data_IF_440935860672
#
_entry.id   IF_440935860672
#
_cell.length_a   1.000
_cell.length_b   1.000
_cell.length_c   1.000
_cell.angle_alpha   90.00
_cell.angle_beta   90.00
_cell.angle_gamma   90.00
#
_symmetry.space_group_name_H-M   'P 1'
#
loop_
_entity.id
_entity.type
_entity.pdbx_description
1 polymer ?
#
# COMPACT_ATOMS: atom_id res chain seq x y z
N UNK A 1 28.63 27.99 9.72
CA UNK A 1 28.45 27.75 8.55
C UNK A 1 27.19 27.44 8.50
N UNK A 2 26.39 28.27 7.38
CA UNK A 2 24.34 28.12 7.85
C UNK A 2 24.28 26.88 6.48
N UNK A 3 24.18 25.75 6.61
CA UNK A 3 23.44 25.23 5.50
C UNK A 3 22.24 25.56 4.85
N UNK A 4 22.18 26.11 3.63
CA UNK A 4 21.12 26.57 2.55
C UNK A 4 20.08 25.43 3.13
N UNK A 5 18.94 25.32 3.36
CA UNK A 5 17.79 24.98 3.08
C UNK A 5 17.38 25.29 1.53
N UNK A 6 17.63 24.55 0.45
CA UNK A 6 16.76 24.63 -0.63
C UNK A 6 15.39 24.47 -0.17
N UNK A 7 14.63 25.12 -0.23
CA UNK A 7 13.33 25.07 -0.78
C UNK A 7 12.86 24.03 -1.58
N UNK A 8 12.63 23.46 -2.25
CA UNK A 8 12.10 22.64 -3.13
C UNK A 8 11.21 23.71 -4.22
N UNK A 9 11.57 23.86 -4.97
CA UNK A 9 11.09 24.48 -6.07
C UNK A 9 9.80 24.11 -6.74
N UNK A 10 8.98 24.81 -6.63
CA UNK A 10 7.46 24.34 -6.88
C UNK A 10 7.30 23.84 -8.30
N UNK A 11 7.25 22.78 -9.13
CA UNK A 11 6.75 22.74 -10.18
C UNK A 11 5.66 23.89 -11.22
N UNK A 12 6.55 25.08 -11.78
CA UNK A 12 5.98 26.06 -12.67
C UNK A 12 5.74 25.33 -13.93
N UNK A 13 4.81 24.21 -14.07
CA UNK A 13 4.26 23.61 -15.13
C UNK A 13 3.24 23.78 -14.73
N UNK A 14 2.43 24.46 -16.18
CA UNK A 14 0.82 24.81 -16.51
C UNK A 14 0.11 23.85 -15.69
N UNK A 15 -1.39 24.01 -15.21
CA UNK A 15 -2.18 23.01 -14.58
C UNK A 15 -2.68 22.13 -15.90
N UNK A 16 -2.78 20.70 -15.72
CA UNK A 16 -3.40 20.00 -16.80
C UNK A 16 -5.22 20.03 -16.66
N UNK A 17 -5.39 19.90 -18.17
CA UNK A 17 -6.84 19.68 -18.30
C UNK A 17 -7.39 19.13 -17.38
N UNK A 18 -7.10 18.14 -16.66
CA UNK A 18 -8.07 17.45 -15.96
C UNK A 18 -8.31 18.55 -14.89
N UNK A 19 -7.10 19.45 -14.36
CA UNK A 19 -7.12 20.12 -13.03
C UNK A 19 -8.29 21.14 -13.41
N UNK A 20 -7.97 22.00 -14.54
CA UNK A 20 -8.63 22.87 -15.37
C UNK A 20 -10.08 22.94 -15.03
N UNK A 21 -10.36 21.68 -15.93
CA UNK A 21 -12.02 20.83 -15.66
C UNK A 21 -12.56 20.81 -14.83
N UNK A 22 -11.44 20.41 -13.40
CA UNK A 22 -12.12 20.28 -12.19
C UNK A 22 -12.58 21.46 -11.81
N UNK A 23 -11.13 22.39 -11.49
CA UNK A 23 -11.59 24.01 -10.89
C UNK A 23 -12.73 24.64 -11.39
N UNK A 24 -12.99 24.26 -12.68
CA UNK A 24 -14.16 24.94 -13.65
C UNK A 24 -15.68 24.34 -12.51
N UNK A 25 -15.64 23.23 -12.89
CA UNK A 25 -16.51 22.53 -11.86
C UNK A 25 -17.23 23.03 -10.24
N UNK A 26 -16.08 23.41 -9.88
CA UNK A 26 -15.84 24.26 -8.75
C UNK A 26 -15.92 25.63 -8.63
N UNK A 27 -15.78 26.15 -9.46
CA UNK A 27 -16.40 27.49 -9.47
C UNK A 27 -14.69 28.20 -9.29
N UNK A 28 -13.93 27.64 -9.68
CA UNK A 28 -12.52 28.59 -9.18
C UNK A 28 -12.15 29.09 -10.43
N UNK A 29 -11.81 30.40 -10.29
CA UNK A 29 -10.96 31.31 -11.19
C UNK A 29 -10.07 31.03 -11.46
N UNK A 30 -9.33 30.50 -12.65
CA UNK A 30 -8.43 29.59 -13.16
C UNK A 30 -7.54 31.01 -13.97
N UNK A 31 -6.31 31.73 -13.47
CA UNK A 31 -5.58 32.96 -13.95
C UNK A 31 -4.58 32.06 -15.03
N UNK A 32 -3.99 32.33 -15.97
CA UNK A 32 -3.11 32.45 -17.05
C UNK A 32 -2.02 31.97 -16.55
N UNK A 33 -1.58 32.71 -15.49
CA UNK A 33 -0.21 32.52 -14.65
C UNK A 33 -0.42 31.55 -13.12
N UNK A 34 -1.50 30.85 -13.22
CA UNK A 34 -1.41 29.82 -12.19
C UNK A 34 -0.51 28.51 -12.54
N UNK A 35 0.13 28.48 -11.57
CA UNK A 35 1.01 26.97 -11.85
C UNK A 35 -0.32 25.25 -11.80
N UNK A 36 0.35 24.45 -11.90
CA UNK A 36 -0.04 23.35 -11.44
C UNK A 36 -0.51 23.06 -9.74
N UNK A 37 0.80 23.58 -9.04
CA UNK A 37 0.90 23.68 -7.92
C UNK A 37 -0.23 24.73 -7.22
N UNK A 38 -0.51 25.56 -7.48
CA UNK A 38 -1.42 26.97 -6.98
C UNK A 38 -2.73 26.20 -7.42
N UNK A 39 -3.27 25.88 -8.77
CA UNK A 39 -4.45 25.33 -8.69
C UNK A 39 -5.00 24.31 -7.72
N UNK A 40 -4.16 22.89 -7.68
CA UNK A 40 -3.87 21.97 -6.67
C UNK A 40 -4.08 22.44 -5.44
N UNK A 41 -3.31 23.80 -4.58
CA UNK A 41 -3.79 24.60 -3.07
C UNK A 41 -4.84 24.82 -3.53
N UNK A 42 -5.61 26.16 -4.49
CA UNK A 42 -6.97 26.39 -4.43
C UNK A 42 -7.90 25.46 -4.78
N UNK A 43 -7.84 24.27 -5.30
CA UNK A 43 -9.03 23.29 -4.78
C UNK A 43 -8.77 22.57 -3.87
N UNK A 44 -7.82 22.47 -3.30
CA UNK A 44 -7.53 21.34 -1.73
C UNK A 44 -7.91 22.34 -0.78
N UNK A 45 -7.64 24.16 -0.90
CA UNK A 45 -8.42 24.67 0.12
C UNK A 45 -10.04 24.94 0.03
N UNK A 46 -10.66 24.55 -1.04
CA UNK A 46 -11.96 24.61 -1.30
C UNK A 46 -12.76 23.94 -0.79
N UNK A 47 -11.82 22.16 -1.01
CA UNK A 47 -12.43 20.70 -0.41
C UNK A 47 -12.08 20.43 0.90
N UNK A 48 -11.12 21.55 1.48
CA UNK A 48 -10.84 21.95 2.96
C UNK A 48 -12.07 22.64 3.92
N UNK A 49 -12.37 23.80 2.99
CA UNK A 49 -13.50 24.37 3.41
C UNK A 49 -15.00 23.80 3.46
N UNK A 50 -15.39 23.06 2.17
CA UNK A 50 -16.61 21.84 2.30
C UNK A 50 -15.98 20.16 1.92
N UNK A 51 -16.04 19.83 2.73
CA UNK A 51 -15.17 18.46 2.82
C UNK A 51 -16.68 17.56 1.85
N UNK A 52 -17.54 17.60 1.77
CA UNK A 52 -18.89 17.44 0.78
C UNK A 52 -18.12 17.53 -0.79
N UNK A 53 -17.44 17.78 -1.12
CA UNK A 53 -16.85 18.17 -2.13
C UNK A 53 -15.93 17.05 -2.38
N UNK A 54 -14.72 17.25 -1.27
CA UNK A 54 -13.54 15.76 -1.51
C UNK A 54 -14.51 14.68 -1.26
N UNK A 55 -15.28 14.15 -0.87
CA UNK A 55 -16.04 13.13 -0.46
C UNK A 55 -16.80 12.74 -1.56
N UNK A 56 -16.94 13.59 -2.29
CA UNK A 56 -18.16 13.59 -3.64
C UNK A 56 -16.82 13.19 -4.91
N UNK A 57 -15.77 13.90 -4.64
CA UNK A 57 -14.91 13.55 -5.63
C UNK A 57 -14.35 12.05 -5.37
N UNK A 58 -14.33 11.60 -4.34
CA UNK A 58 -13.80 9.98 -4.22
C UNK A 58 -14.48 9.26 -4.37
N UNK A 59 -16.31 9.44 -4.13
CA UNK A 59 -16.94 8.37 -4.43
C UNK A 59 -17.36 8.06 -5.87
N UNK A 60 -17.27 9.42 -6.53
CA UNK A 60 -16.95 9.16 -7.99
C UNK A 60 -15.45 8.61 -8.57
N UNK A 61 -14.42 9.15 -8.08
CA UNK A 61 -13.37 7.89 -8.49
C UNK A 61 -13.69 6.47 -7.98
N UNK A 62 -14.13 6.31 -7.33
CA UNK A 62 -14.53 5.07 -6.73
C UNK A 62 -15.33 4.26 -7.48
N UNK A 63 -16.89 5.06 -7.83
CA UNK A 63 -17.48 4.38 -8.77
C UNK A 63 -17.17 4.05 -10.08
N UNK A 64 -16.27 4.85 -11.03
CA UNK A 64 -15.37 4.80 -11.95
C UNK A 64 -14.64 3.07 -11.64
N UNK A 65 -13.63 3.82 -10.93
CA UNK A 65 -12.93 2.17 -10.53
C UNK A 65 -13.82 1.15 -10.20
N UNK A 66 -14.79 1.04 -9.47
CA UNK A 66 -15.79 0.04 -8.94
C UNK A 66 -16.77 -0.57 -10.89
N UNK A 67 -16.68 -0.20 -11.57
CA UNK A 67 -17.26 0.40 -13.14
C UNK A 67 -16.36 -0.76 -13.77
N UNK A 68 -14.82 -0.03 -13.84
CA UNK A 68 -14.01 -0.74 -14.74
C UNK A 68 -13.45 -2.17 -14.32
N UNK A 69 -13.05 -2.27 -13.08
CA UNK A 69 -12.39 -3.58 -12.18
C UNK A 69 -13.55 -4.45 -11.63
N UNK A 70 -14.65 -3.92 -11.15
CA UNK A 70 -15.41 -4.94 -9.92
C UNK A 70 -15.20 -4.49 -9.06
N UNK A 71 -16.53 -3.93 -8.40
CA UNK A 71 -16.36 -3.64 -6.73
C UNK A 71 -16.14 -5.13 -6.24
N UNK A 72 -16.02 -5.81 -6.17
CA UNK A 72 -15.30 -6.85 -5.42
C UNK A 72 -13.74 -7.00 -5.19
N UNK A 73 -13.24 -6.37 -6.46
CA UNK A 73 -11.76 -6.14 -6.83
C UNK A 73 -11.28 -4.94 -5.84
N UNK A 74 -12.04 -3.88 -6.46
CA UNK A 74 -11.56 -2.55 -5.59
C UNK A 74 -11.76 -2.47 -3.61
N UNK A 75 -12.76 -3.78 -3.24
CA UNK A 75 -12.88 -3.56 -1.86
C UNK A 75 -11.98 -4.36 -1.14
N UNK A 76 -11.61 -5.76 -2.02
CA UNK A 76 -10.37 -6.56 -1.45
C UNK A 76 -9.27 -5.43 -1.19
N UNK A 77 -8.76 -5.04 -2.42
CA UNK A 77 -7.69 -3.93 -2.53
C UNK A 77 -7.59 -2.68 -1.09
N UNK A 78 -8.65 -2.20 -0.84
CA UNK A 78 -8.88 -1.60 0.24
C UNK A 78 -8.82 -2.74 1.43
N UNK A 79 -9.33 -3.74 1.73
CA UNK A 79 -9.01 -4.59 2.82
C UNK A 79 -7.47 -4.78 3.03
N UNK A 80 -7.08 -5.23 1.97
CA UNK A 80 -5.29 -5.03 1.58
C UNK A 80 -4.90 -4.20 2.38
N UNK A 81 -5.12 -3.22 2.15
CA UNK A 81 -4.76 -1.28 2.03
C UNK A 81 -4.66 -1.09 3.89
N UNK A 82 -5.95 -1.37 4.36
CA UNK A 82 -6.07 -1.65 5.53
C UNK A 82 -5.14 -2.73 6.41
N UNK A 83 -5.43 -3.84 5.81
CA UNK A 83 -4.47 -4.64 6.81
C UNK A 83 -2.88 -4.34 6.95
N UNK A 84 -2.41 -3.44 6.30
CA UNK A 84 -1.18 -3.18 5.72
C UNK A 84 -1.12 -1.89 6.38
N UNK A 85 -1.62 -1.25 6.88
CA UNK A 85 -1.68 0.47 7.49
C UNK A 85 -2.21 -0.17 9.19
N UNK A 86 -3.43 -0.85 9.16
CA UNK A 86 -3.46 -1.15 11.06
C UNK A 86 -2.52 -2.44 11.45
N UNK A 87 -2.47 -3.17 10.35
CA UNK A 87 -1.33 -4.53 11.32
C UNK A 87 -0.24 -4.88 10.51
N UNK A 88 0.08 -5.13 9.46
CA UNK A 88 1.43 -4.93 8.42
C UNK A 88 2.02 -6.35 8.77
N UNK A 89 1.84 -7.33 9.48
CA UNK A 89 2.70 -8.24 9.31
C UNK A 89 1.45 -9.74 9.58
N UNK A 90 1.55 -10.86 9.01
CA UNK A 90 1.22 -11.93 8.42
C UNK A 90 1.76 -13.17 8.36
N UNK A 91 1.38 -14.25 9.29
CA UNK A 91 1.91 -15.60 8.78
C UNK A 91 0.60 -16.24 7.90
N UNK A 92 1.58 -16.25 6.71
CA UNK A 92 1.22 -16.45 5.11
C UNK A 92 1.51 -17.79 4.85
N UNK A 93 0.85 -18.76 4.41
CA UNK A 93 0.84 -19.80 3.52
C UNK A 93 0.56 -20.03 2.13
N UNK A 94 1.11 -19.63 1.04
CA UNK A 94 1.37 -19.49 -0.17
C UNK A 94 1.63 -20.15 -0.92
N UNK A 95 1.09 -20.55 -2.34
CA UNK A 95 2.15 -21.26 -3.59
C UNK A 95 2.97 -20.49 -4.36
N UNK A 96 4.23 -21.16 -4.44
CA UNK A 96 5.31 -20.39 -5.26
C UNK A 96 5.89 -21.16 -6.28
N UNK A 97 5.30 -21.52 -7.52
CA UNK A 97 5.64 -22.62 -8.27
C UNK A 97 4.83 -23.87 -8.16
N UNK A 98 5.74 -24.52 -7.75
CA UNK A 98 5.17 -26.34 -7.30
C UNK A 98 5.30 -26.30 -6.00
N UNK A 99 5.78 -25.61 -5.15
CA UNK A 99 6.10 -25.22 -3.78
C UNK A 99 4.90 -24.84 -2.90
N UNK A 100 4.59 -25.42 -1.57
CA UNK A 100 4.16 -24.07 -0.80
C UNK A 100 4.77 -24.18 0.15
N UNK A 101 5.28 -22.46 0.38
CA UNK A 101 5.96 -21.83 1.26
C UNK A 101 4.96 -21.12 2.41
N UNK A 102 5.45 -21.66 3.63
CA UNK A 102 5.37 -21.28 4.91
C UNK A 102 5.99 -19.92 5.15
N UNK A 103 5.65 -18.32 5.45
CA UNK A 103 6.36 -17.49 5.92
C UNK A 103 5.95 -16.48 6.87
N UNK A 104 6.44 -15.77 7.30
CA UNK A 104 6.01 -14.27 7.91
C UNK A 104 6.15 -13.04 6.75
N UNK A 105 5.01 -12.50 6.52
CA UNK A 105 5.34 -11.22 5.64
C UNK A 105 4.99 -9.83 6.27
N UNK A 106 5.38 -9.18 6.03
CA UNK A 106 5.13 -7.40 5.76
C UNK A 106 3.77 -7.36 5.12
N UNK A 107 3.32 -6.96 4.62
CA UNK A 107 2.04 -6.27 3.81
C UNK A 107 2.28 -5.04 3.77
N UNK A 108 2.80 -4.64 2.42
CA UNK A 108 3.13 -3.08 1.95
C UNK A 108 1.83 -2.34 1.90
N UNK A 109 1.25 -3.01 0.42
CA UNK A 109 0.20 -2.55 0.03
C UNK A 109 -1.13 -3.34 -0.82
N UNK A 110 -2.34 -3.68 -0.90
CA UNK A 110 -2.84 -4.34 -1.86
C UNK A 110 -2.62 -3.24 -3.51
N UNK A 111 -2.62 -4.22 -4.57
CA UNK A 111 -2.47 -3.32 -5.79
C UNK A 111 -3.12 -4.48 -6.72
N UNK A 112 -3.66 -3.26 -7.60
CA UNK A 112 -4.85 -4.21 -8.88
C UNK A 112 -3.86 -3.72 -9.69
N UNK A 113 -3.31 -4.95 -10.77
CA UNK A 113 -2.67 -5.06 -11.88
C UNK A 113 -3.25 -4.41 -13.04
N UNK A 114 -3.08 -4.02 -13.90
CA UNK A 114 -3.28 -3.55 -15.53
C UNK A 114 -3.99 -4.31 -15.79
N UNK A 115 -4.01 -5.86 -15.51
CA UNK A 115 -5.06 -7.20 -15.88
C UNK A 115 -6.19 -7.08 -15.09
N UNK A 116 -6.02 -6.33 -14.29
CA UNK A 116 -7.27 -6.54 -13.12
C UNK A 116 -7.16 -7.12 -12.31
N UNK A 117 -5.92 -7.62 -11.81
CA UNK A 117 -5.94 -8.67 -11.20
C UNK A 117 -5.23 -8.18 -9.61
N UNK A 118 -5.59 -8.53 -8.73
CA UNK A 118 -5.13 -8.50 -7.25
C UNK A 118 -4.40 -9.35 -6.95
N UNK A 119 -3.16 -8.27 -6.54
CA UNK A 119 -1.77 -8.81 -6.04
C UNK A 119 -1.42 -7.91 -4.26
N UNK A 120 -0.61 -8.40 -3.91
CA UNK A 120 -0.17 -8.06 -2.50
C UNK A 120 1.05 -7.71 -2.62
N UNK A 121 1.36 -6.77 -2.30
CA UNK A 121 3.24 -6.41 -2.45
C UNK A 121 3.28 -6.52 -0.72
N UNK A 122 4.32 -7.29 -0.55
CA UNK A 122 4.89 -7.84 0.51
C UNK A 122 6.85 -8.07 0.69
N UNK A 123 6.71 -7.93 1.77
CA UNK A 123 8.41 -7.83 2.07
C UNK A 123 8.49 -9.19 3.30
N UNK A 124 9.52 -10.23 2.81
CA UNK A 124 9.76 -11.36 3.37
C UNK A 124 11.14 -11.13 3.74
N UNK A 125 11.13 -11.58 5.18
CA UNK A 125 12.26 -11.50 6.08
C UNK A 125 13.50 -12.77 5.48
N UNK A 126 14.77 -12.19 5.35
CA UNK A 126 16.11 -12.88 5.68
C UNK A 126 17.03 -12.84 6.67
N UNK A 127 17.17 -13.81 6.89
CA UNK A 127 17.94 -14.25 8.13
C UNK A 127 19.28 -13.67 7.86
N UNK A 128 19.93 -12.79 8.60
CA UNK A 128 21.16 -12.37 8.64
C UNK A 128 22.36 -12.39 9.59
N UNK A 129 23.47 -13.25 9.55
CA UNK A 129 24.38 -13.64 10.27
C UNK A 129 25.55 -12.85 10.84
N UNK A 130 25.59 -11.41 11.23
CA UNK A 130 26.19 -10.58 11.53
C UNK A 130 27.46 -10.88 12.76
N UNK A 131 28.91 -10.73 12.77
CA UNK A 131 29.39 -11.00 13.83
C UNK A 131 29.41 -9.49 14.69
N UNK A 132 29.40 -8.71 14.73
CA UNK A 132 29.22 -7.87 15.54
C UNK A 132 27.71 -6.99 16.53
N UNK A 133 26.95 -7.75 16.06
CA UNK A 133 25.48 -7.30 16.29
C UNK A 133 24.73 -8.89 17.10
N UNK A 134 24.95 -9.99 15.90
CA UNK A 134 24.49 -11.21 16.27
C UNK A 134 23.12 -11.32 14.77
N UNK A 135 22.64 -12.79 15.08
CA UNK A 135 21.80 -12.83 13.89
C UNK A 135 20.51 -11.96 14.53
N UNK A 136 20.12 -11.66 13.21
CA UNK A 136 18.50 -10.83 13.15
C UNK A 136 17.84 -11.08 11.73
N UNK A 137 16.95 -10.61 11.42
CA UNK A 137 15.72 -10.68 10.36
C UNK A 137 15.94 -9.15 9.86
N UNK A 138 16.49 -9.32 8.36
CA UNK A 138 16.07 -7.97 7.75
C UNK A 138 15.03 -8.18 6.72
N UNK A 139 14.01 -6.90 5.96
CA UNK A 139 13.06 -7.18 5.95
C UNK A 139 12.98 -6.73 4.07
N UNK A 140 13.98 -6.56 3.45
CA UNK A 140 14.31 -6.19 2.21
C UNK A 140 13.94 -7.16 0.85
N UNK A 141 13.58 -8.31 1.15
CA UNK A 141 13.03 -9.05 0.22
C UNK A 141 11.77 -8.79 -0.57
N UNK A 142 11.38 -7.73 -1.32
CA UNK A 142 10.09 -7.36 -1.68
C UNK A 142 9.89 -8.13 -3.12
N UNK A 143 8.39 -8.57 -2.79
CA UNK A 143 8.10 -8.94 -4.06
C UNK A 143 6.45 -8.83 -4.26
N UNK A 144 5.43 -9.44 -5.24
CA UNK A 144 4.26 -8.92 -5.18
C UNK A 144 3.50 -10.74 -5.47
N UNK A 145 2.68 -11.28 -3.83
CA UNK A 145 1.90 -12.00 -4.02
C UNK A 145 0.47 -12.24 -4.23
N UNK A 146 -0.10 -13.15 -5.53
CA UNK A 146 -1.03 -13.05 -5.96
C UNK A 146 -2.18 -13.59 -4.80
N UNK A 147 -3.08 -12.70 -4.83
CA UNK A 147 -4.63 -13.54 -3.75
C UNK A 147 -4.63 -15.02 -3.84
N UNK A 148 -4.98 -15.02 -5.23
CA UNK A 148 -4.92 -16.60 -5.31
C UNK A 148 -4.81 -17.48 -5.11
N UNK A 149 -2.78 -16.86 -4.73
CA UNK A 149 -1.94 -18.25 -4.59
C UNK A 149 -1.67 -18.29 -2.71
N UNK A 150 -2.46 -17.10 -1.95
CA UNK A 150 -2.56 -17.49 -0.62
C UNK A 150 -3.35 -18.37 -0.23
N UNK A 151 -3.00 -19.65 0.00
CA UNK A 151 -3.89 -20.51 0.92
C UNK A 151 -4.32 -20.13 1.64
N UNK A 152 -3.72 -19.98 3.33
CA UNK A 152 -4.19 -19.53 4.16
C UNK A 152 -3.48 -18.11 4.92
N UNK A 153 -3.78 -17.39 5.60
CA UNK A 153 -2.89 -16.33 6.76
C UNK A 153 -3.44 -16.02 7.98
N UNK A 154 -2.82 -15.75 8.64
CA UNK A 154 -3.07 -15.39 10.25
C UNK A 154 -2.49 -13.79 10.62
N UNK A 155 -3.42 -12.84 10.83
CA UNK A 155 -3.10 -11.34 11.49
C UNK A 155 -1.99 -11.68 12.47
N UNK A 156 -0.66 -10.90 12.51
CA UNK A 156 0.38 -10.88 13.61
C UNK A 156 -0.10 -9.27 14.30
N UNK A 157 0.87 -9.39 15.68
CA UNK A 157 0.39 -7.84 15.89
C UNK A 157 1.78 -6.84 14.91
N UNK A 158 1.72 -5.89 15.04
CA UNK A 158 1.79 -4.77 14.22
C UNK A 158 2.95 -4.54 14.73
N UNK A 159 3.49 -5.06 16.19
CA UNK A 159 4.60 -5.12 16.75
C UNK A 159 5.74 -6.36 16.70
N UNK A 160 5.40 -7.33 15.54
CA UNK A 160 5.71 -8.18 15.70
C UNK A 160 7.30 -8.40 15.04
N UNK A 161 7.89 -7.64 14.34
CA UNK A 161 9.59 -7.00 14.40
C UNK A 161 10.30 -7.02 15.74
N UNK A 162 9.70 -6.16 16.77
CA UNK A 162 10.34 -6.20 17.99
C UNK A 162 10.14 -6.99 18.73
N UNK A 163 9.59 -8.33 18.08
CA UNK A 163 9.41 -9.56 19.21
C UNK A 163 10.73 -10.67 18.49
N UNK A 164 11.53 -10.46 18.10
CA UNK A 164 12.80 -11.27 17.46
C UNK A 164 12.53 -12.00 16.98
N UNK A 165 14.13 -12.81 16.60
CA UNK A 165 14.28 -14.22 15.81
C UNK A 165 13.60 -15.53 16.46
N UNK A 166 13.09 -15.21 17.59
CA UNK A 166 12.24 -16.25 18.33
C UNK A 166 11.03 -16.40 17.74
N UNK A 167 10.27 -15.42 18.14
CA UNK A 167 8.73 -15.25 17.44
C UNK A 167 8.32 -15.44 16.28
N UNK A 168 9.56 -15.02 14.90
CA UNK A 168 9.75 -16.08 13.65
C UNK A 168 9.81 -17.34 13.46
N UNK A 169 10.53 -17.79 14.55
CA UNK A 169 10.68 -19.18 14.64
C UNK A 169 9.41 -19.87 14.72
N UNK A 170 9.35 -19.51 15.96
CA UNK A 170 7.87 -20.45 16.94
C UNK A 170 6.68 -20.02 15.65
N UNK A 171 6.31 -18.91 15.03
CA UNK A 171 5.21 -18.79 14.31
C UNK A 171 5.50 -19.23 12.70
N UNK A 172 6.83 -19.52 12.52
CA UNK A 172 6.88 -20.35 10.84
C UNK A 172 6.46 -22.11 11.29
N UNK A 173 7.43 -22.68 12.81
CA UNK A 173 7.28 -23.89 12.95
C UNK A 173 5.68 -24.03 13.02
N UNK A 174 4.61 -22.87 13.34
CA UNK A 174 3.03 -23.33 13.54
C UNK A 174 2.46 -23.16 12.25
N UNK A 175 3.11 -22.68 11.66
CA UNK A 175 2.72 -22.19 10.35
C UNK A 175 2.70 -23.74 9.59
N UNK A 176 4.21 -24.38 9.64
CA UNK A 176 4.11 -25.66 8.90
C UNK A 176 3.27 -26.35 9.66
N UNK A 177 2.96 -26.99 11.02
CA UNK A 177 1.14 -27.95 11.39
C UNK A 177 0.65 -27.34 10.58
N UNK A 178 0.17 -26.13 10.46
CA UNK A 178 -1.25 -25.96 10.03
C UNK A 178 -0.90 -26.32 8.54
N UNK A 179 -0.03 -26.28 7.70
CA UNK A 179 0.22 -26.61 6.38
C UNK A 179 -0.04 -27.68 6.00
N UNK A 180 0.33 -28.74 7.20
CA UNK A 180 0.63 -30.54 7.09
C UNK A 180 -1.10 -31.04 7.59
N UNK A 181 -1.70 -29.70 8.01
CA UNK A 181 -3.22 -30.35 8.16
C UNK A 181 -3.91 -30.07 6.76
N UNK A 182 -3.47 -29.10 5.80
CA UNK A 182 -4.19 -28.72 4.77
C UNK A 182 -3.62 -29.83 3.28
N UNK A 183 -2.45 -30.66 3.51
CA UNK A 183 -2.59 -31.68 2.55
C UNK A 183 -3.40 -32.65 2.42
#
# INVERSE_FOLDING_TARGET
MFGFFKKKQHSDDPPTEKQLRYAKKLGIAVTPTMSKFDLSSAISELERKDPVLAEKRERRKRAIRERELGKDIVEQEEKWNRFADDIGYMLAIYRRSKDVVVDVLLVNQGVITDRGKLKISVSSPRWIKDKEIGDYLEWDKEFELAVESLLFYEELSNEFFSQGNDAYRKTVERGLEIAKKMK
#
